data_IF_866086623141
#
_entry.id   IF_866086623141
#
_cell.length_a   1.000
_cell.length_b   1.000
_cell.length_c   1.000
_cell.angle_alpha   90.00
_cell.angle_beta   90.00
_cell.angle_gamma   90.00
#
_symmetry.space_group_name_H-M   'P 1'
#
loop_
_entity.id
_entity.type
_entity.pdbx_description
1 polymer ?
#
# COMPACT_ATOMS: atom_id res chain seq x y z
N UNK A 1 -7.04 70.67 51.57
CA UNK A 1 -7.76 70.16 50.57
C UNK A 1 -7.39 70.49 49.53
N UNK A 2 -5.71 69.79 49.28
CA UNK A 2 -5.11 70.21 48.44
C UNK A 2 -4.12 69.11 47.85
N UNK A 3 -4.31 67.72 48.83
CA UNK A 3 -3.67 66.73 48.26
C UNK A 3 -4.02 65.31 48.01
N UNK A 4 -5.35 65.51 47.48
CA UNK A 4 -5.99 64.01 47.26
C UNK A 4 -6.09 64.33 45.51
N UNK A 5 -6.15 65.98 45.17
CA UNK A 5 -6.11 65.54 43.78
C UNK A 5 -4.87 65.75 42.76
N UNK A 6 -3.47 65.95 43.40
CA UNK A 6 -2.33 65.51 42.99
C UNK A 6 -2.07 63.93 42.94
N UNK A 7 -2.45 62.62 44.12
CA UNK A 7 -2.71 61.82 43.95
C UNK A 7 -3.56 60.72 42.89
N UNK A 8 -4.49 61.21 42.60
CA UNK A 8 -5.43 61.07 41.46
C UNK A 8 -4.62 60.86 40.12
N UNK A 9 -4.23 62.16 39.93
CA UNK A 9 -3.68 62.69 38.58
C UNK A 9 -2.81 61.88 38.49
N UNK A 10 -1.41 60.97 39.55
CA UNK A 10 -0.48 60.66 39.28
C UNK A 10 -0.65 59.01 39.16
N UNK A 11 -1.93 58.52 39.85
CA UNK A 11 -2.26 57.21 39.69
C UNK A 11 -2.87 56.81 38.07
N UNK A 12 -3.67 58.39 37.13
CA UNK A 12 -3.97 58.10 35.66
C UNK A 12 -3.08 58.06 35.13
N UNK A 13 -1.73 58.74 35.27
CA UNK A 13 -0.21 58.24 33.97
C UNK A 13 0.21 57.15 34.55
N UNK A 14 0.04 56.59 35.18
CA UNK A 14 0.88 55.30 35.01
C UNK A 14 -0.02 53.86 34.65
N UNK A 15 -0.94 54.04 34.29
CA UNK A 15 -2.05 53.11 33.59
C UNK A 15 -2.18 52.92 31.96
N UNK A 16 -1.20 53.90 31.45
CA UNK A 16 -0.85 54.11 30.02
C UNK A 16 -0.18 52.93 29.18
N UNK A 17 -0.35 51.73 29.82
CA UNK A 17 0.64 50.91 28.50
C UNK A 17 0.51 51.19 27.32
N UNK A 18 1.25 51.96 26.08
CA UNK A 18 0.61 51.98 24.93
C UNK A 18 0.21 51.51 24.29
N UNK A 19 -1.02 51.82 23.55
CA UNK A 19 -2.13 50.96 23.14
C UNK A 19 -1.53 49.95 22.08
N UNK A 20 -0.35 50.10 21.52
CA UNK A 20 0.67 49.65 20.69
C UNK A 20 1.74 48.69 21.15
N UNK A 21 2.06 48.61 22.39
CA UNK A 21 2.37 47.55 23.08
C UNK A 21 1.18 46.25 23.33
N UNK A 22 0.20 46.83 23.84
CA UNK A 22 -0.71 45.68 23.83
C UNK A 22 -1.64 44.91 22.44
N UNK A 23 -1.14 46.09 21.69
CA UNK A 23 -1.85 45.24 19.96
C UNK A 23 -0.27 44.45 19.27
N UNK A 24 0.49 44.96 19.80
CA UNK A 24 1.93 44.22 19.61
C UNK A 24 1.81 42.73 20.07
N UNK A 25 1.88 42.83 21.24
CA UNK A 25 1.56 41.39 22.17
C UNK A 25 0.32 40.77 22.04
N UNK A 26 -0.62 41.58 21.72
CA UNK A 26 -1.36 40.31 20.72
C UNK A 26 -1.64 39.91 19.57
N UNK A 27 -0.95 40.41 18.25
CA UNK A 27 -0.21 40.13 17.64
C UNK A 27 0.97 38.80 17.39
N UNK A 28 1.58 39.12 18.58
CA UNK A 28 2.71 38.20 18.46
C UNK A 28 2.08 36.88 19.43
N UNK A 29 0.98 36.83 20.03
CA UNK A 29 0.38 35.77 20.53
C UNK A 29 -0.43 34.75 19.61
N UNK A 30 -0.65 35.95 19.22
CA UNK A 30 -1.68 35.19 17.45
C UNK A 30 -0.78 34.81 16.73
N UNK A 31 0.65 34.96 16.33
CA UNK A 31 1.40 34.66 15.29
C UNK A 31 2.45 33.70 16.33
N UNK A 32 2.34 33.07 17.40
CA UNK A 32 2.96 32.11 17.96
C UNK A 32 1.96 31.13 18.37
N UNK A 33 0.63 31.45 18.30
CA UNK A 33 -0.67 30.54 18.33
C UNK A 33 -0.73 30.02 17.21
N UNK A 34 -0.76 31.01 15.60
CA UNK A 34 -0.65 30.26 14.84
C UNK A 34 0.87 29.58 14.18
N UNK A 35 1.84 29.57 14.55
CA UNK A 35 3.02 29.09 14.49
C UNK A 35 2.77 27.58 15.23
N UNK A 36 2.09 27.82 16.03
CA UNK A 36 1.86 26.81 17.15
C UNK A 36 1.02 25.52 17.02
N UNK A 37 -0.49 26.09 16.36
CA UNK A 37 -1.65 25.66 15.91
C UNK A 37 -0.92 25.15 14.24
N UNK A 38 -0.36 26.02 13.68
CA UNK A 38 0.34 24.82 12.67
C UNK A 38 0.24 23.21 12.90
N UNK A 39 -0.30 23.07 12.78
CA UNK A 39 -0.84 21.22 13.13
C UNK A 39 -0.07 21.27 11.85
N UNK A 40 1.54 20.25 12.10
CA UNK A 40 1.86 19.31 11.09
C UNK A 40 0.50 18.68 10.63
N UNK A 41 -0.36 18.93 9.55
CA UNK A 41 -1.10 17.61 9.35
C UNK A 41 -0.21 16.29 8.85
N UNK A 42 -0.13 15.58 9.66
CA UNK A 42 0.43 14.29 9.31
C UNK A 42 -0.04 14.31 8.20
N UNK A 43 0.84 14.06 7.43
CA UNK A 43 0.55 14.23 5.79
C UNK A 43 0.72 12.54 5.73
N UNK A 44 -0.47 11.94 5.19
CA UNK A 44 -0.79 10.64 5.35
C UNK A 44 0.41 9.98 4.00
N UNK A 45 1.66 9.14 4.73
CA UNK A 45 2.61 8.96 3.37
C UNK A 45 1.69 8.96 2.26
N UNK A 46 2.14 8.73 1.36
CA UNK A 46 2.24 8.80 0.12
C UNK A 46 2.96 8.37 -0.90
N UNK A 47 2.97 7.27 -1.67
CA UNK A 47 4.02 6.62 -2.75
C UNK A 47 3.60 5.52 -3.96
N UNK A 48 4.55 5.78 -4.96
CA UNK A 48 4.13 4.75 -6.19
C UNK A 48 5.06 4.27 -5.70
N UNK A 49 4.93 2.48 -6.04
CA UNK A 49 5.78 1.36 -6.25
C UNK A 49 5.38 0.71 -7.67
N UNK A 50 6.55 1.18 -8.72
CA UNK A 50 7.02 1.42 -9.94
C UNK A 50 7.33 -0.16 -9.95
N UNK A 51 6.71 -1.07 -10.90
CA UNK A 51 7.26 -2.26 -11.41
C UNK A 51 8.05 -2.72 -11.65
N UNK A 52 9.09 -3.35 -10.51
CA UNK A 52 10.28 -3.99 -10.46
C UNK A 52 10.80 -4.56 -11.90
N UNK A 53 11.93 -4.02 -12.60
CA UNK A 53 12.45 -4.09 -13.45
C UNK A 53 13.31 -5.70 -13.70
N UNK A 54 12.66 -6.80 -14.77
CA UNK A 54 13.46 -8.12 -14.93
C UNK A 54 15.07 -7.90 -15.86
N UNK A 55 15.68 -8.18 -14.90
CA UNK A 55 17.53 -8.47 -15.37
C UNK A 55 17.66 -9.67 -15.59
N UNK A 56 16.82 -10.58 -15.95
CA UNK A 56 16.87 -12.34 -15.99
C UNK A 56 16.37 -12.30 -17.36
N UNK A 57 15.54 -13.88 -17.56
CA UNK A 57 15.18 -14.12 -18.81
C UNK A 57 13.85 -13.65 -19.04
N UNK A 58 13.32 -13.19 -20.38
CA UNK A 58 12.02 -12.62 -20.43
C UNK A 58 10.80 -13.87 -20.01
N UNK A 59 11.34 -15.01 -19.77
CA UNK A 59 10.09 -16.06 -19.04
C UNK A 59 10.02 -15.83 -17.61
N UNK A 60 10.64 -14.81 -16.99
CA UNK A 60 10.50 -14.73 -15.69
C UNK A 60 10.08 -13.27 -15.18
N UNK A 61 9.71 -12.75 -16.40
CA UNK A 61 8.85 -11.37 -16.33
C UNK A 61 7.80 -11.34 -15.21
N UNK A 62 7.17 -12.44 -15.24
CA UNK A 62 5.75 -12.38 -14.70
C UNK A 62 6.10 -12.13 -13.03
N UNK A 63 7.28 -12.52 -12.60
CA UNK A 63 7.66 -11.95 -11.33
C UNK A 63 7.84 -10.95 -10.93
N UNK A 64 8.92 -9.97 -11.74
CA UNK A 64 8.98 -8.58 -11.47
C UNK A 64 7.67 -7.92 -11.40
N UNK A 65 6.72 -8.28 -12.50
CA UNK A 65 5.06 -7.57 -12.59
C UNK A 65 4.43 -8.28 -11.39
N UNK A 66 3.69 -9.16 -11.22
CA UNK A 66 3.44 -9.91 -10.22
C UNK A 66 3.74 -9.68 -8.37
N UNK A 67 5.19 -9.31 -8.22
CA UNK A 67 5.32 -9.16 -7.20
C UNK A 67 4.78 -7.87 -6.75
N UNK A 68 5.50 -7.05 -7.64
CA UNK A 68 4.88 -5.44 -7.84
C UNK A 68 3.55 -5.37 -7.19
N UNK A 69 3.24 -5.83 -8.21
CA UNK A 69 0.81 -5.41 -7.96
C UNK A 69 0.81 -6.07 -6.48
N UNK A 70 1.20 -7.26 -5.84
CA UNK A 70 0.81 -7.85 -4.85
C UNK A 70 1.89 -6.70 -3.24
N UNK A 71 2.49 -6.14 -3.65
CA UNK A 71 3.60 -4.96 -2.87
C UNK A 71 2.56 -3.94 -2.74
N UNK A 72 1.79 -3.45 -4.07
CA UNK A 72 1.17 -2.36 -4.11
C UNK A 72 -0.30 -3.05 -3.25
N UNK A 73 -0.65 -4.08 -3.81
CA UNK A 73 -2.31 -4.45 -3.18
C UNK A 73 -1.65 -4.51 -1.25
N UNK A 74 -0.52 -5.17 -0.70
CA UNK A 74 -0.20 -5.07 0.46
C UNK A 74 0.10 -4.01 1.43
N UNK A 75 0.70 -2.94 0.91
CA UNK A 75 0.95 -1.74 1.35
C UNK A 75 -0.22 -0.85 1.00
N UNK A 76 -1.25 -1.01 0.32
CA UNK A 76 -2.54 -0.19 0.58
C UNK A 76 -2.80 -0.86 1.93
N UNK A 77 -2.79 -1.88 1.85
CA UNK A 77 -4.06 -2.50 3.04
C UNK A 77 -3.36 -2.18 4.41
N UNK A 78 -2.18 -1.98 4.52
CA UNK A 78 -1.57 -1.88 5.93
C UNK A 78 -1.65 -0.72 6.95
N UNK A 79 -2.54 0.32 6.27
CA UNK A 79 -3.05 1.37 7.13
C UNK A 79 -3.19 2.62 6.29
N UNK A 80 -2.68 3.61 7.01
CA UNK A 80 -3.15 5.04 6.61
C UNK A 80 -1.76 5.50 5.56
N UNK A 81 -2.02 5.07 4.55
CA UNK A 81 -1.02 4.99 3.75
C UNK A 81 -1.74 5.51 1.88
N UNK A 82 -1.38 6.70 1.32
CA UNK A 82 -1.87 6.62 -0.20
C UNK A 82 -1.08 5.63 -0.98
N UNK A 83 -1.18 5.00 -1.70
CA UNK A 83 -0.86 4.15 -2.59
C UNK A 83 -1.41 4.67 -3.99
N UNK A 84 -0.35 4.62 -5.15
CA UNK A 84 -0.54 4.50 -6.49
C UNK A 84 -1.23 3.40 -7.28
N UNK A 85 -2.34 3.49 -7.89
CA UNK A 85 -2.79 1.56 -7.95
C UNK A 85 -2.02 1.53 -9.02
N UNK A 86 -1.43 0.54 -9.43
CA UNK A 86 -1.16 0.08 -10.76
C UNK A 86 -1.21 -0.08 -11.78
N UNK A 87 -2.62 0.32 -12.21
CA UNK A 87 -3.63 1.12 -13.22
C UNK A 87 -3.09 2.52 -13.70
N UNK A 88 -2.66 3.18 -12.58
CA UNK A 88 -2.45 4.29 -12.98
C UNK A 88 -0.75 4.72 -13.18
N UNK A 89 0.17 3.94 -12.60
CA UNK A 89 1.23 3.71 -12.88
C UNK A 89 1.75 3.35 -14.31
N UNK A 90 0.28 2.20 -15.08
CA UNK A 90 0.71 1.71 -16.07
C UNK A 90 0.57 2.78 -17.23
N UNK A 91 -0.85 3.89 -16.90
CA UNK A 91 -0.94 4.91 -17.96
C UNK A 91 0.02 5.90 -18.20
N UNK A 92 0.90 5.73 -17.68
CA UNK A 92 1.96 7.17 -17.33
C UNK A 92 3.64 6.18 -17.80
N UNK A 93 4.09 6.74 -19.34
CA UNK A 93 5.30 6.58 -19.42
C UNK A 93 6.62 6.28 -18.69
N UNK A 94 6.17 5.67 -17.27
CA UNK A 94 6.98 6.03 -16.17
C UNK A 94 8.47 5.18 -16.48
N UNK A 95 8.59 4.67 -17.76
CA UNK A 95 10.50 4.51 -17.95
C UNK A 95 10.96 5.12 -18.67
N UNK A 96 10.58 6.54 -19.17
CA UNK A 96 10.93 7.28 -18.98
C UNK A 96 10.95 8.79 -18.68
N UNK A 97 10.51 8.85 -17.43
CA UNK A 97 10.27 9.73 -16.89
C UNK A 97 11.12 9.91 -15.43
N UNK A 98 11.40 10.82 -15.00
CA UNK A 98 12.32 10.99 -13.45
C UNK A 98 11.26 10.77 -12.44
N UNK A 99 11.97 10.31 -11.52
CA UNK A 99 11.19 10.22 -9.91
C UNK A 99 10.24 11.62 -9.45
N UNK A 100 10.96 12.54 -9.81
CA UNK A 100 9.77 13.40 -9.78
C UNK A 100 9.18 14.02 -10.57
N UNK A 101 9.15 13.65 -11.53
CA UNK A 101 7.93 13.62 -12.99
C UNK A 101 6.99 12.53 -12.74
N UNK A 102 7.42 11.13 -12.29
CA UNK A 102 6.14 10.27 -11.88
C UNK A 102 5.79 10.76 -10.62
N UNK A 103 6.52 11.24 -9.20
CA UNK A 103 5.65 11.55 -8.37
C UNK A 103 4.56 12.68 -8.60
N UNK A 104 4.58 13.75 -9.40
CA UNK A 104 3.73 14.79 -10.10
C UNK A 104 2.69 13.89 -10.56
N UNK A 105 2.84 13.44 -11.29
CA UNK A 105 1.87 12.87 -12.23
C UNK A 105 0.92 11.71 -11.28
N UNK A 106 1.94 10.70 -10.43
CA UNK A 106 1.06 10.23 -9.63
C UNK A 106 -0.20 11.13 -8.53
N UNK A 107 0.59 12.56 -8.20
CA UNK A 107 0.14 12.70 -6.69
C UNK A 107 1.15 12.21 -5.45
N UNK A 108 2.13 11.67 -5.40
CA UNK A 108 2.78 11.13 -4.39
C UNK A 108 4.10 11.33 -4.34
N UNK A 109 4.66 11.43 -2.74
CA UNK A 109 6.00 12.14 -2.54
C UNK A 109 6.66 11.14 -2.49
N UNK A 110 6.72 9.79 -2.48
CA UNK A 110 7.76 8.54 -2.25
C UNK A 110 7.72 7.64 -3.70
N UNK A 111 8.90 7.04 -4.08
CA UNK A 111 8.79 6.57 -5.31
C UNK A 111 9.97 5.23 -4.94
N UNK A 112 8.86 3.81 -4.95
CA UNK A 112 9.64 2.62 -5.21
C UNK A 112 9.86 1.94 -5.77
N UNK A 113 10.80 1.38 -6.64
CA UNK A 113 11.57 1.16 -7.57
C UNK A 113 12.72 0.16 -7.41
N UNK A 114 12.89 -1.01 -8.10
CA UNK A 114 14.01 -1.72 -7.67
C UNK A 114 14.01 -2.58 -9.07
N UNK A 115 15.11 -3.70 -9.18
CA UNK A 115 15.10 -4.55 -10.02
C UNK A 115 14.97 -6.09 -9.10
N UNK A 116 14.38 -6.92 -10.24
CA UNK A 116 14.83 -8.45 -10.24
C UNK A 116 15.59 -9.22 -11.13
N UNK A 117 16.12 -10.29 -10.82
CA UNK A 117 17.01 -11.24 -10.90
C UNK A 117 16.90 -12.53 -11.27
N UNK A 118 16.81 -13.10 -11.34
CA UNK A 118 16.40 -15.02 -11.53
C UNK A 118 17.61 -15.61 -12.14
N UNK A 119 18.43 -16.16 -11.52
CA UNK A 119 19.55 -17.16 -12.32
C UNK A 119 19.46 -18.59 -11.08
N UNK A 120 18.99 -19.76 -12.16
CA UNK A 120 18.86 -21.17 -11.70
C UNK A 120 17.50 -21.01 -10.15
N UNK A 121 18.35 -21.65 -9.19
CA UNK A 121 17.76 -21.36 -7.99
C UNK A 121 17.79 -20.25 -6.81
N UNK A 122 18.39 -18.84 -7.51
CA UNK A 122 18.93 -17.93 -6.91
C UNK A 122 17.59 -16.87 -7.03
N UNK A 123 17.40 -15.74 -6.66
CA UNK A 123 16.67 -14.47 -6.68
C UNK A 123 17.33 -13.25 -6.17
N UNK A 124 18.04 -11.96 -7.21
CA UNK A 124 18.59 -10.74 -6.37
C UNK A 124 17.36 -10.32 -6.64
N UNK A 125 17.28 -9.47 -5.35
CA UNK A 125 16.40 -7.88 -5.88
C UNK A 125 16.70 -7.17 -4.99
N UNK A 126 16.81 -6.05 -5.87
CA UNK A 126 17.17 -4.42 -5.03
C UNK A 126 15.83 -4.01 -5.68
N UNK A 127 15.91 -3.11 -4.26
CA UNK A 127 14.99 -1.82 -3.49
C UNK A 127 15.67 -0.73 -3.50
N UNK A 128 14.71 0.02 -3.64
CA UNK A 128 15.32 1.38 -3.32
C UNK A 128 14.17 2.29 -2.82
N UNK A 129 13.86 3.57 -1.85
CA UNK A 129 12.71 4.47 -1.65
C UNK A 129 13.54 5.64 -1.48
N UNK A 130 12.85 6.49 -2.71
CA UNK A 130 13.42 8.03 -3.06
C UNK A 130 12.26 8.91 -2.27
N UNK A 131 12.39 9.85 -1.71
CA UNK A 131 11.99 11.14 -1.57
C UNK A 131 11.84 11.79 -2.07
N UNK A 132 11.13 12.67 -2.97
CA UNK A 132 11.56 13.42 -3.89
C UNK A 132 10.88 15.02 -3.65
N UNK A 133 10.92 15.10 -1.88
CA UNK A 133 10.83 16.39 -1.50
C UNK A 133 11.98 16.54 -0.81
N UNK A 134 12.88 15.46 -0.35
CA UNK A 134 14.18 15.41 0.01
C UNK A 134 15.02 15.58 -1.38
N UNK A 135 14.97 15.19 -2.17
CA UNK A 135 15.47 15.15 -3.44
C UNK A 135 16.93 13.69 -3.29
N UNK A 136 16.26 13.01 -2.66
CA UNK A 136 17.48 11.52 -2.23
C UNK A 136 16.89 10.43 -1.75
N UNK A 137 17.69 9.23 -1.69
CA UNK A 137 17.38 8.30 -1.25
C UNK A 137 17.33 8.07 -0.02
N UNK A 138 15.82 7.57 0.80
CA UNK A 138 15.91 7.33 2.12
C UNK A 138 16.13 6.01 2.65
N UNK A 139 15.66 5.02 1.89
CA UNK A 139 16.08 3.47 2.12
C UNK A 139 16.82 2.91 0.43
N UNK A 140 17.60 1.87 0.72
CA UNK A 140 18.19 0.83 -0.39
C UNK A 140 18.54 -0.19 0.12
N UNK A 141 17.97 -0.98 -0.11
CA UNK A 141 18.23 -2.82 0.06
C UNK A 141 18.42 -3.60 -0.84
N UNK A 142 19.68 -4.59 -0.75
CA UNK A 142 19.44 -6.01 -1.52
C UNK A 142 19.46 -7.24 -1.00
N UNK A 143 18.83 -7.99 -1.63
CA UNK A 143 18.90 -9.14 -1.12
C UNK A 143 19.05 -10.53 -2.23
N UNK A 144 19.41 -11.31 -2.06
CA UNK A 144 20.21 -12.61 -2.50
C UNK A 144 19.61 -13.72 -1.58
N UNK A 145 18.46 -14.53 -2.17
CA UNK A 145 17.80 -15.67 -1.23
C UNK A 145 17.60 -16.61 -2.44
N UNK A 146 17.77 -18.00 -2.08
CA UNK A 146 16.73 -19.16 -2.97
C UNK A 146 15.86 -18.84 -3.21
N UNK A 147 15.48 -19.15 -3.90
CA UNK A 147 13.95 -19.65 -5.10
C UNK A 147 13.27 -19.68 -4.15
N UNK A 148 13.35 -21.36 -3.00
CA UNK A 148 12.66 -21.37 -2.22
C UNK A 148 12.07 -20.77 -1.13
N UNK A 149 12.62 -19.73 -0.97
CA UNK A 149 12.13 -18.71 0.38
C UNK A 149 11.55 -17.02 -0.80
N UNK A 150 11.10 -17.43 -1.72
CA UNK A 150 10.47 -16.17 -2.56
C UNK A 150 9.18 -16.19 -2.16
N UNK A 151 8.53 -16.86 -1.24
CA UNK A 151 7.18 -16.10 -0.62
C UNK A 151 7.52 -15.03 0.65
N UNK A 152 8.76 -15.59 1.07
CA UNK A 152 9.32 -14.77 2.29
C UNK A 152 9.28 -13.50 2.37
N UNK A 153 10.32 -13.25 1.00
CA UNK A 153 11.13 -11.80 0.38
C UNK A 153 9.92 -11.04 -0.10
N UNK A 154 8.92 -10.85 -0.14
CA UNK A 154 7.24 -10.46 -0.18
C UNK A 154 6.96 -9.46 1.04
N UNK A 155 7.00 -10.48 1.98
CA UNK A 155 6.59 -10.13 3.13
C UNK A 155 7.47 -9.30 3.59
N UNK A 156 9.01 -9.63 3.50
CA UNK A 156 9.91 -8.32 3.90
C UNK A 156 10.09 -6.89 3.71
N UNK A 157 9.67 -6.66 1.89
CA UNK A 157 9.58 -5.96 1.02
C UNK A 157 8.54 -5.04 1.84
N UNK A 158 7.58 -5.51 1.90
CA UNK A 158 6.16 -4.73 2.46
C UNK A 158 6.66 -4.01 3.97
N UNK A 159 7.18 -4.82 4.41
CA UNK A 159 7.37 -4.32 6.18
C UNK A 159 8.31 -3.38 6.09
N UNK A 160 9.59 -3.59 4.80
CA UNK A 160 10.37 -2.46 5.30
C UNK A 160 10.17 -1.13 4.40
N UNK A 161 9.14 -1.11 3.50
CA UNK A 161 8.37 0.16 2.86
C UNK A 161 8.05 0.60 3.77
N UNK A 162 6.90 0.05 4.47
CA UNK A 162 6.04 0.82 5.80
C UNK A 162 7.00 1.16 6.93
N UNK A 163 7.69 0.55 7.41
CA UNK A 163 8.79 0.87 8.25
C UNK A 163 9.68 2.22 7.55
N UNK A 164 9.84 2.19 6.49
CA UNK A 164 10.63 3.35 5.99
C UNK A 164 10.08 4.64 6.36
N UNK A 165 8.90 4.52 5.85
CA UNK A 165 7.45 5.46 5.76
C UNK A 165 6.87 5.72 7.32
N UNK A 166 7.06 4.87 8.23
CA UNK A 166 6.72 5.16 9.74
C UNK A 166 5.10 4.87 9.96
N UNK A 167 4.83 4.19 9.06
CA UNK A 167 3.27 3.31 8.76
C UNK A 167 3.14 2.44 9.43
N UNK A 168 2.34 2.47 10.91
CA UNK A 168 1.95 1.86 11.84
C UNK A 168 1.36 1.01 11.57
N UNK A 169 1.94 -0.21 11.01
CA UNK A 169 0.87 -1.57 10.21
C UNK A 169 -0.25 -2.05 11.22
N UNK A 170 -1.51 -2.36 11.07
CA UNK A 170 -3.04 -2.89 11.74
C UNK A 170 -2.69 -4.04 11.98
N UNK A 171 -1.82 -5.28 10.92
CA UNK A 171 -1.51 -6.24 10.48
C UNK A 171 -0.24 -7.13 10.49
N UNK A 172 0.20 -8.08 11.02
CA UNK A 172 0.98 -8.75 10.20
C UNK A 172 1.31 -9.30 9.21
N UNK A 173 1.69 -7.91 8.12
CA UNK A 173 2.05 -7.76 6.39
C UNK A 173 3.45 -8.62 6.63
N UNK A 174 4.37 -9.06 7.27
CA UNK A 174 5.73 -9.29 6.55
C UNK A 174 5.39 -11.46 7.06
N UNK A 175 4.18 -12.04 7.23
CA UNK A 175 4.23 -13.18 7.00
C UNK A 175 3.83 -13.78 5.98
N UNK A 176 4.82 -14.92 5.66
CA UNK A 176 4.72 -15.07 3.90
C UNK A 176 3.53 -15.77 4.37
N UNK A 177 2.69 -15.51 2.75
CA UNK A 177 1.70 -16.08 2.09
C UNK A 177 1.60 -17.28 2.07
N UNK A 178 2.68 -18.29 1.80
CA UNK A 178 3.30 -19.78 1.59
C UNK A 178 4.61 -19.92 1.80
N UNK A 179 4.38 -21.30 2.08
CA UNK A 179 5.58 -22.29 2.33
C UNK A 179 6.19 -23.02 1.71
N UNK A 180 5.27 -22.81 0.16
CA UNK A 180 5.66 -23.39 -0.93
C UNK A 180 5.79 -22.52 -2.00
N UNK A 181 7.30 -22.53 -2.67
CA UNK A 181 7.93 -21.71 -3.47
C UNK A 181 6.87 -22.09 -5.01
N UNK A 182 6.83 -23.22 -5.51
CA UNK A 182 6.10 -23.46 -6.14
C UNK A 182 4.75 -22.92 -6.76
N UNK A 183 3.89 -23.60 -5.83
CA UNK A 183 2.58 -22.93 -5.69
C UNK A 183 2.41 -21.27 -5.57
N UNK A 184 3.62 -20.51 -4.92
CA UNK A 184 3.62 -19.21 -4.80
C UNK A 184 4.08 -18.51 -6.40
N UNK A 185 5.09 -19.45 -6.29
CA UNK A 185 5.09 -19.24 -7.93
C UNK A 185 4.07 -19.37 -9.26
N UNK A 186 3.29 -20.33 -9.29
CA UNK A 186 2.36 -20.24 -10.19
C UNK A 186 0.89 -19.54 -9.70
N UNK A 187 0.74 -19.45 -8.77
CA UNK A 187 -0.16 -18.17 -8.57
C UNK A 187 0.63 -16.58 -9.45
N UNK A 188 1.84 -16.02 -9.23
CA UNK A 188 1.92 -15.07 -10.19
C UNK A 188 2.26 -15.50 -10.77
N UNK A 189 2.57 -16.49 -11.91
CA UNK A 189 2.07 -16.46 -13.67
C UNK A 189 0.72 -16.35 -13.36
N UNK A 190 -0.09 -17.14 -12.94
CA UNK A 190 -1.69 -17.03 -12.65
C UNK A 190 -2.31 -15.35 -12.46
N UNK A 191 -1.69 -15.01 -12.14
CA UNK A 191 -2.04 -13.13 -11.33
C UNK A 191 -1.10 -12.27 -12.55
N UNK A 192 -0.41 -12.67 -13.31
CA UNK A 192 0.04 -12.10 -14.39
C UNK A 192 -1.03 -12.02 -15.46
N UNK A 193 -1.08 -13.24 -16.21
CA UNK A 193 -2.02 -13.87 -16.77
C UNK A 193 -3.29 -13.07 -16.88
N UNK A 194 -4.11 -13.03 -15.30
CA UNK A 194 -4.84 -12.59 -15.43
C UNK A 194 -4.80 -10.81 -15.29
N UNK A 195 -4.49 -10.84 -14.65
CA UNK A 195 -4.18 -9.39 -14.72
C UNK A 195 -3.81 -8.35 -16.40
N UNK A 196 -3.19 -8.68 -17.27
CA UNK A 196 -2.89 -8.84 -18.71
C UNK A 196 -3.86 -9.44 -19.79
N UNK A 197 -4.73 -10.09 -19.14
CA UNK A 197 -6.02 -10.61 -19.89
C UNK A 197 -6.05 -10.19 -21.26
N UNK A 198 -6.23 -10.78 -22.15
CA UNK A 198 -7.31 -10.14 -23.73
C UNK A 198 -8.32 -10.37 -23.72
N UNK A 199 -8.16 -12.26 -23.66
CA UNK A 199 -9.96 -12.67 -23.94
C UNK A 199 -9.73 -13.90 -22.60
N UNK A 200 -11.43 -14.30 -23.06
CA UNK A 200 -11.29 -15.40 -21.65
C UNK A 200 -10.81 -16.77 -22.02
N UNK A 201 -10.01 -17.06 -23.03
CA UNK A 201 -9.20 -18.65 -22.88
C UNK A 201 -7.85 -17.92 -22.03
N UNK A 202 -6.91 -16.59 -21.95
CA UNK A 202 -6.45 -16.24 -20.88
C UNK A 202 -6.77 -16.35 -19.28
N UNK A 203 -8.21 -16.13 -18.98
CA UNK A 203 -9.18 -16.23 -17.62
C UNK A 203 -9.01 -17.88 -17.77
N UNK A 204 -8.81 -18.68 -18.49
CA UNK A 204 -9.05 -20.13 -17.81
C UNK A 204 -7.63 -21.15 -17.81
N UNK A 205 -6.70 -20.01 -18.62
CA UNK A 205 -5.42 -20.72 -18.66
C UNK A 205 -5.01 -20.42 -16.93
N UNK A 206 -5.33 -18.83 -16.08
CA UNK A 206 -4.93 -18.45 -14.89
C UNK A 206 -5.66 -19.19 -14.03
N UNK A 207 -7.07 -19.76 -14.28
CA UNK A 207 -7.78 -20.80 -13.50
C UNK A 207 -7.31 -21.83 -13.62
N UNK A 208 -6.65 -22.44 -14.37
CA UNK A 208 -5.91 -23.84 -14.22
C UNK A 208 -4.60 -23.74 -13.49
N UNK A 209 -3.38 -22.62 -13.70
CA UNK A 209 -2.53 -22.30 -12.42
C UNK A 209 -2.59 -22.32 -11.05
N UNK A 210 -4.09 -21.30 -11.02
CA UNK A 210 -4.38 -20.89 -9.49
C UNK A 210 -4.98 -22.52 -9.01
N UNK A 211 -5.52 -22.92 -10.15
CA UNK A 211 -6.42 -24.42 -9.17
C UNK A 211 -4.55 -25.79 -9.21
N UNK A 212 -3.64 -25.72 -9.42
CA UNK A 212 -2.21 -25.92 -9.17
C UNK A 212 -1.87 -25.38 -8.15
N UNK A 213 -2.02 -24.18 -7.86
CA UNK A 213 -1.47 -23.88 -6.77
C UNK A 213 -2.15 -23.88 -5.33
N UNK A 214 -3.42 -23.75 -5.58
CA UNK A 214 -3.88 -24.40 -4.29
C UNK A 214 -4.05 -25.52 -3.90
N UNK A 215 -3.74 -26.43 -4.98
CA UNK A 215 -3.64 -27.82 -4.76
C UNK A 215 -2.18 -28.09 -4.45
N UNK A 216 -1.01 -27.36 -4.51
CA UNK A 216 0.07 -27.54 -3.63
C UNK A 216 -0.10 -26.93 -2.38
N UNK A 217 -0.91 -25.71 -2.46
CA UNK A 217 -1.02 -25.41 -0.98
C UNK A 217 -2.27 -24.51 -0.98
N UNK A 218 -2.49 -25.17 -0.27
CA UNK A 218 -4.65 -24.87 0.31
C UNK A 218 -3.97 -23.49 1.02
N UNK A 219 -3.10 -23.49 2.00
CA UNK A 219 -3.22 -21.87 3.10
C UNK A 219 -2.79 -20.65 2.18
N UNK A 220 -2.63 -21.11 0.65
CA UNK A 220 -2.49 -19.80 -0.24
C UNK A 220 -3.87 -19.06 -0.34
N UNK A 221 -4.03 -18.26 0.57
CA UNK A 221 -5.68 -17.60 0.31
C UNK A 221 -5.77 -16.51 -1.46
N UNK A 222 -4.30 -15.81 -1.34
CA UNK A 222 -4.09 -14.87 -2.07
C UNK A 222 -4.77 -15.91 -3.62
N UNK A 223 -3.99 -17.25 -4.01
CA UNK A 223 -4.54 -17.83 -5.33
C UNK A 223 -6.05 -18.51 -4.82
N UNK A 224 -6.53 -18.88 -4.00
CA UNK A 224 -7.89 -19.25 -3.93
C UNK A 224 -9.06 -17.57 -4.01
N UNK A 225 -8.30 -16.43 -3.64
CA UNK A 225 -9.17 -15.35 -4.10
C UNK A 225 -9.46 -14.96 -5.11
N UNK A 226 -7.67 -15.13 -6.36
CA UNK A 226 -7.79 -14.47 -7.61
C UNK A 226 -8.94 -15.53 -8.10
N UNK A 227 -8.92 -16.36 -8.28
CA UNK A 227 -9.65 -17.75 -8.55
C UNK A 227 -11.11 -17.15 -8.38
N UNK A 228 -11.49 -17.10 -7.33
CA UNK A 228 -13.07 -16.13 -7.18
C UNK A 228 -13.29 -15.16 -8.18
N UNK A 229 -11.99 -14.50 -8.44
CA UNK A 229 -12.14 -12.68 -9.00
C UNK A 229 -12.04 -13.71 -10.25
N UNK A 230 -11.42 -14.70 -10.92
CA UNK A 230 -11.54 -14.81 -12.07
C UNK A 230 -12.81 -15.74 -12.50
N UNK A 231 -13.88 -16.53 -11.95
CA UNK A 231 -15.17 -16.67 -11.90
C UNK A 231 -16.28 -15.91 -12.55
N UNK A 232 -16.23 -14.62 -11.31
CA UNK A 232 -16.52 -13.45 -11.33
C UNK A 232 -16.57 -12.41 -12.21
N UNK A 233 -15.75 -12.85 -12.59
CA UNK A 233 -15.14 -11.63 -14.15
C UNK A 233 -15.80 -12.08 -15.50
N UNK A 234 -15.98 -13.48 -15.71
CA UNK A 234 -17.00 -14.48 -16.45
C UNK A 234 -18.48 -14.59 -16.55
N UNK A 235 -19.32 -13.47 -15.01
CA UNK A 235 -20.08 -13.58 -14.50
C UNK A 235 -20.71 -14.81 -13.93
N UNK A 236 -20.05 -15.93 -13.32
CA UNK A 236 -19.94 -17.19 -12.58
C UNK A 236 -20.27 -16.52 -10.99
N UNK A 237 -21.27 -15.69 -10.75
CA UNK A 237 -21.15 -15.34 -9.00
C UNK A 237 -21.01 -16.29 -7.97
N UNK A 238 -21.80 -17.43 -8.49
CA UNK A 238 -22.27 -18.57 -7.73
C UNK A 238 -21.16 -19.27 -7.49
N UNK A 239 -20.58 -19.71 -8.34
CA UNK A 239 -19.13 -20.01 -8.38
C UNK A 239 -18.17 -19.59 -7.80
N UNK A 240 -17.79 -17.98 -8.16
CA UNK A 240 -16.91 -17.30 -7.11
C UNK A 240 -17.90 -16.83 -5.53
N UNK A 241 -18.91 -17.00 -5.53
CA UNK A 241 -18.93 -16.97 -3.93
C UNK A 241 -18.67 -18.27 -3.26
N UNK A 242 -18.52 -19.57 -3.49
CA UNK A 242 -18.16 -20.78 -2.57
C UNK A 242 -17.18 -20.75 -2.78
N UNK A 243 -16.21 -20.00 -3.68
CA UNK A 243 -14.63 -19.67 -4.08
C UNK A 243 -14.23 -19.09 -2.45
N UNK A 244 -14.82 -17.49 -2.92
CA UNK A 244 -14.72 -16.75 -1.76
C UNK A 244 -15.46 -17.24 -0.16
N UNK A 245 -15.76 -17.89 -0.09
CA UNK A 245 -16.44 -18.74 1.05
C UNK A 245 -15.21 -19.47 1.53
N UNK A 246 -14.76 -20.43 0.69
CA UNK A 246 -13.80 -21.40 0.99
C UNK A 246 -12.40 -20.59 1.32
N UNK A 247 -12.20 -19.70 0.86
CA UNK A 247 -10.63 -18.65 1.32
C UNK A 247 -11.16 -17.87 2.61
N UNK A 248 -12.60 -17.76 2.68
CA UNK A 248 -12.86 -16.87 4.34
C UNK A 248 -13.01 -17.96 5.39
N UNK A 249 -13.39 -19.11 5.35
CA UNK A 249 -13.17 -20.52 6.02
C UNK A 249 -11.76 -21.09 6.55
N UNK A 250 -11.05 -20.74 5.55
CA UNK A 250 -9.77 -21.22 5.66
C UNK A 250 -8.36 -20.10 6.62
N UNK A 251 -8.98 -18.94 6.11
CA UNK A 251 -8.64 -17.54 6.76
C UNK A 251 -8.55 -17.53 7.71
N UNK A 252 -9.99 -17.95 8.66
CA UNK A 252 -10.26 -18.28 10.10
C UNK A 252 -9.60 -19.30 10.92
N UNK A 253 -9.38 -19.95 9.85
CA UNK A 253 -8.52 -21.52 10.14
C UNK A 253 -7.15 -20.95 10.70
N UNK A 254 -6.31 -20.68 10.02
CA UNK A 254 -5.47 -19.70 10.19
C UNK A 254 -5.10 -18.73 10.52
N UNK A 255 -6.69 -18.16 11.30
CA UNK A 255 -6.15 -16.73 12.25
C UNK A 255 -5.84 -15.53 11.79
N UNK A 256 -5.78 -15.06 10.10
CA UNK A 256 -4.97 -14.50 9.77
C UNK A 256 -5.95 -12.94 9.42
N UNK A 257 -6.04 -11.97 10.11
CA UNK A 257 -7.29 -10.97 10.13
C UNK A 257 -7.11 -9.97 8.98
N UNK A 258 -5.96 -9.99 8.30
CA UNK A 258 -6.14 -9.68 6.68
C UNK A 258 -6.16 -10.38 5.69
N UNK A 259 -6.62 -11.85 5.74
CA UNK A 259 -7.06 -12.56 4.68
C UNK A 259 -8.78 -12.70 5.03
N UNK A 260 -8.90 -12.80 6.39
CA UNK A 260 -10.60 -12.87 6.89
C UNK A 260 -11.09 -10.97 6.38
N UNK A 261 -10.27 -10.12 6.51
CA UNK A 261 -10.93 -9.18 5.97
C UNK A 261 -11.13 -9.12 4.51
N UNK A 262 -10.30 -9.32 3.76
CA UNK A 262 -10.12 -9.62 2.81
C UNK A 262 -11.41 -10.67 1.90
N UNK A 263 -11.68 -11.52 2.46
CA UNK A 263 -12.75 -12.66 1.91
C UNK A 263 -13.72 -12.15 2.59
N UNK A 264 -14.16 -11.69 3.38
CA UNK A 264 -15.53 -10.85 3.83
C UNK A 264 -15.95 -10.05 2.87
N UNK A 265 -14.83 -9.32 2.39
CA UNK A 265 -15.25 -7.96 1.56
C UNK A 265 -15.44 -8.31 0.41
N UNK A 266 -15.03 -9.44 0.24
CA UNK A 266 -15.50 -10.77 -1.28
C UNK A 266 -16.75 -11.08 -1.61
N UNK A 267 -17.14 -11.80 -0.29
CA UNK A 267 -18.26 -12.17 0.16
C UNK A 267 -19.35 -11.15 -0.28
N UNK A 268 -19.27 -9.95 0.94
CA UNK A 268 -19.78 -8.94 0.92
C UNK A 268 -20.40 -8.29 -0.33
N UNK A 269 -19.13 -8.32 -1.27
CA UNK A 269 -19.47 -8.08 -2.59
C UNK A 269 -20.72 -8.40 -3.60
N UNK A 270 -20.42 -9.59 -3.51
CA UNK A 270 -21.32 -10.55 -4.21
C UNK A 270 -22.67 -10.54 -3.81
N UNK A 271 -23.09 -10.30 -2.27
CA UNK A 271 -24.16 -10.27 -1.56
C UNK A 271 -24.81 -8.99 -2.25
N UNK A 272 -23.85 -7.56 -2.17
CA UNK A 272 -23.92 -6.84 -2.89
C UNK A 272 -24.74 -6.67 -4.04
N UNK A 273 -24.18 -7.29 -4.77
CA UNK A 273 -24.30 -7.22 -6.30
C UNK A 273 -25.71 -8.47 -6.12
N UNK A 274 -26.11 -9.33 -5.73
CA UNK A 274 -26.89 -9.66 -5.62
C UNK A 274 -28.61 -9.02 -5.04
N UNK A 275 -28.30 -7.89 -4.37
CA UNK A 275 -29.04 -6.81 -3.89
C UNK A 275 -29.25 -7.65 -2.76
N UNK A 276 -28.94 -7.55 -2.05
CA UNK A 276 -28.87 -8.99 -0.43
C UNK A 276 -27.87 -7.84 0.38
N UNK A 277 -28.63 -6.54 0.71
CA UNK A 277 -27.51 -5.88 1.17
C UNK A 277 -27.55 -5.99 2.83
N UNK A 278 -29.10 -7.12 3.24
CA UNK A 278 -28.66 -7.21 4.71
C UNK A 278 -27.42 -8.14 4.68
N UNK A 279 -27.44 -9.03 4.00
CA UNK A 279 -26.23 -10.21 3.88
C UNK A 279 -24.90 -9.30 3.89
N UNK A 280 -24.58 -8.18 3.09
CA UNK A 280 -23.14 -7.71 2.91
C UNK A 280 -22.78 -7.08 3.52
N UNK A 281 -23.19 -6.16 4.45
CA UNK A 281 -22.89 -5.86 5.74
C UNK A 281 -22.32 -6.40 6.72
#
# INVERSE_FOLDING_TARGET
>A
ATDVSKVSAKLEEESKLPKFALIGGICLLIAVLLFVFQEQEELVPSIAIIPLENKGESKDEFYSYSISSDLISDVSGAGDIRVASLKDIEKIDYKSLSNDEIAKKLFVRYISQGTLWKVDSIFQLSMELYDTKKDKIEWSNNWQQNWSELPSIKGGLSENILSNLQVITKQDIAKSESENAEAYALYLQAKNIYEKRENTDDTKIAQGLLNKAIKLDDNLISATLLLGDSYRQVDDNDEAMEIYGSALIKAKEISNKLWIGRSTRKVGNIHAMKGDYNTAL
#
